data_IF_992102766670
#
_entry.id   IF_992102766670
#
_cell.length_a   1.000
_cell.length_b   1.000
_cell.length_c   1.000
_cell.angle_alpha   90.00
_cell.angle_beta   90.00
_cell.angle_gamma   90.00
#
_symmetry.space_group_name_H-M   'P 1'
#
loop_
_entity.id
_entity.type
_entity.pdbx_description
1 polymer ?
#
# COMPACT_ATOMS: atom_id res chain seq x y z
N UNK A 1 -17.89 -13.82 -14.22
CA UNK A 1 -17.95 -12.63 -14.25
C UNK A 1 -16.43 -12.40 -13.65
N UNK A 2 -15.47 -12.24 -14.23
CA UNK A 2 -14.37 -11.61 -14.00
C UNK A 2 -13.30 -10.90 -14.50
N UNK A 3 -13.80 -10.75 -15.48
CA UNK A 3 -12.57 -9.50 -16.43
C UNK A 3 -13.14 -8.00 -16.48
N UNK A 4 -14.25 -7.64 -16.08
CA UNK A 4 -14.41 -5.98 -15.81
C UNK A 4 -13.43 -5.64 -14.45
N UNK A 5 -13.67 -6.32 -13.13
CA UNK A 5 -12.86 -6.05 -12.46
C UNK A 5 -11.84 -5.86 -12.40
N UNK A 6 -10.71 -6.33 -13.41
CA UNK A 6 -9.12 -6.21 -13.76
C UNK A 6 -9.15 -4.94 -14.41
N UNK A 7 -9.90 -4.81 -15.50
CA UNK A 7 -10.35 -3.35 -16.11
C UNK A 7 -10.15 -2.42 -15.16
N UNK A 8 -11.02 -2.07 -14.31
CA UNK A 8 -11.69 -1.42 -13.18
C UNK A 8 -10.15 -0.97 -12.57
N UNK A 9 -9.65 -1.83 -12.11
CA UNK A 9 -8.29 -1.53 -11.06
C UNK A 9 -7.07 -1.08 -11.99
N UNK A 10 -7.01 -1.55 -13.42
CA UNK A 10 -5.84 -0.73 -13.77
C UNK A 10 -6.52 0.78 -14.17
N UNK A 11 -7.18 0.87 -14.61
CA UNK A 11 -7.79 2.27 -14.97
C UNK A 11 -7.63 2.89 -13.34
N UNK A 12 -8.30 2.92 -11.96
CA UNK A 12 -8.41 3.53 -10.81
C UNK A 12 -6.52 3.63 -10.30
N UNK A 13 -5.87 2.72 -10.52
CA UNK A 13 -4.18 2.46 -10.41
C UNK A 13 -3.85 3.82 -11.53
N UNK A 14 -3.96 3.81 -12.71
CA UNK A 14 -3.46 4.60 -13.62
C UNK A 14 -3.82 5.94 -13.46
N UNK A 15 -5.37 5.96 -13.00
CA UNK A 15 -5.58 7.46 -12.88
C UNK A 15 -5.00 8.12 -11.17
N UNK A 16 -4.59 7.45 -10.55
CA UNK A 16 -4.23 7.73 -9.19
C UNK A 16 -2.64 7.92 -10.12
N UNK A 17 -1.69 7.32 -10.58
CA UNK A 17 -0.65 7.41 -11.15
C UNK A 17 -0.91 8.57 -11.52
N UNK A 18 -1.02 8.93 -12.53
CA UNK A 18 -1.36 10.52 -13.68
C UNK A 18 -1.60 11.62 -12.29
N UNK A 19 -2.74 11.45 -11.43
CA UNK A 19 -2.79 12.48 -10.46
C UNK A 19 -1.88 12.91 -9.43
N UNK A 20 -0.73 11.65 -9.14
CA UNK A 20 0.46 11.81 -8.39
C UNK A 20 1.43 12.41 -9.00
N UNK A 21 1.43 12.64 -10.13
CA UNK A 21 2.62 13.45 -11.35
C UNK A 21 2.15 14.82 -11.37
N UNK A 22 0.89 15.40 -11.21
CA UNK A 22 0.57 16.94 -11.19
C UNK A 22 1.28 17.68 -10.06
N UNK A 23 2.18 18.17 -10.83
CA UNK A 23 2.67 19.63 -9.87
C UNK A 23 1.71 20.10 -9.64
N UNK A 24 0.90 20.69 -7.91
CA UNK A 24 0.67 22.17 -7.78
C UNK A 24 1.28 22.49 -7.40
N UNK A 25 0.39 23.88 -7.68
CA UNK A 25 1.82 25.08 -7.16
C UNK A 25 1.66 25.68 -5.81
N UNK A 26 2.51 25.53 -4.81
CA UNK A 26 2.65 25.49 -3.33
C UNK A 26 1.58 26.41 -2.90
N UNK A 27 0.78 27.38 -3.90
CA UNK A 27 -1.02 28.16 -2.70
C UNK A 27 -2.09 27.32 -3.10
N UNK A 28 -2.30 26.38 -3.85
CA UNK A 28 -3.09 25.37 -3.84
C UNK A 28 -2.70 24.10 -2.86
N UNK A 29 -1.22 23.72 -2.49
CA UNK A 29 -1.28 22.64 -2.00
C UNK A 29 -1.76 21.99 -1.24
N UNK A 30 -2.18 22.88 -0.09
CA UNK A 30 -3.20 22.39 1.19
C UNK A 30 -4.25 22.01 0.99
N UNK A 31 -5.19 22.49 -0.49
CA UNK A 31 -6.60 22.43 -0.85
C UNK A 31 -6.36 21.01 -1.34
N UNK A 32 -5.50 20.54 -2.35
CA UNK A 32 -5.06 19.89 -2.66
C UNK A 32 -4.69 18.61 -1.88
N UNK A 33 -4.32 18.50 -0.81
CA UNK A 33 -3.96 17.72 0.16
C UNK A 33 -5.30 17.63 0.68
N UNK A 34 -6.00 18.46 1.37
CA UNK A 34 -7.58 18.02 1.78
C UNK A 34 -8.64 17.75 0.63
N UNK A 35 -8.56 17.73 -0.51
CA UNK A 35 -9.30 17.22 -1.25
C UNK A 35 -9.23 15.57 -1.30
N UNK A 36 -7.84 15.79 -1.59
CA UNK A 36 -7.21 14.03 -1.99
C UNK A 36 -7.72 13.04 -0.38
N UNK A 37 -7.49 13.86 1.10
CA UNK A 37 -7.64 12.86 1.85
C UNK A 37 -9.16 13.10 2.16
N UNK A 38 -10.26 13.69 1.72
CA UNK A 38 -11.57 13.71 1.76
C UNK A 38 -11.84 12.55 0.60
N UNK A 39 -11.26 12.35 -1.25
CA UNK A 39 -11.13 11.01 -1.63
C UNK A 39 -11.01 9.88 -0.91
N UNK A 40 -9.43 9.72 -0.43
CA UNK A 40 -9.03 8.20 0.63
C UNK A 40 -10.38 7.88 1.42
N UNK A 41 -11.02 9.20 2.04
CA UNK A 41 -12.08 8.54 2.70
C UNK A 41 -13.40 8.34 2.75
N UNK A 42 -13.87 8.87 1.66
CA UNK A 42 -15.11 8.45 0.48
C UNK A 42 -14.66 6.70 -0.19
N UNK A 43 -13.49 6.47 -0.32
CA UNK A 43 -12.74 5.07 -0.77
C UNK A 43 -13.10 4.28 0.11
N UNK A 44 -12.77 4.45 1.66
CA UNK A 44 -12.54 3.95 2.56
C UNK A 44 -13.99 3.29 3.07
N UNK A 45 -14.91 4.36 3.29
CA UNK A 45 -16.32 3.82 3.35
C UNK A 45 -17.04 3.19 2.48
N UNK A 46 -17.20 3.50 0.92
CA UNK A 46 -17.80 3.08 0.09
C UNK A 46 -17.31 2.12 -1.01
N UNK A 47 -15.87 1.85 -1.08
CA UNK A 47 -15.25 0.36 -1.68
C UNK A 47 -14.26 -0.09 -0.95
N UNK A 48 -13.79 0.26 0.34
CA UNK A 48 -13.15 -0.95 1.18
C UNK A 48 -13.80 -1.76 1.57
N UNK A 49 -15.33 -1.63 1.99
CA UNK A 49 -15.67 -3.21 2.73
C UNK A 49 -16.08 -4.13 1.46
N UNK A 50 -16.42 -3.48 -0.02
CA UNK A 50 -16.87 -4.25 -1.34
C UNK A 50 -15.41 -4.99 -1.94
N UNK A 51 -13.98 -4.41 -1.80
CA UNK A 51 -12.84 -4.92 -1.88
C UNK A 51 -12.42 -6.08 -1.25
N UNK A 52 -12.79 -6.60 0.01
CA UNK A 52 -12.00 -7.18 1.24
C UNK A 52 -10.01 -6.96 1.49
N UNK A 53 -10.02 -7.49 2.16
CA UNK A 53 -8.59 -7.39 3.22
C UNK A 53 -7.56 -8.07 2.23
N UNK A 54 -7.48 -6.87 1.45
CA UNK A 54 -5.90 -7.58 0.60
C UNK A 54 -4.77 -6.63 0.36
N UNK A 55 -4.73 -5.44 1.70
CA UNK A 55 -3.26 -4.86 1.62
C UNK A 55 -2.68 -5.72 2.63
N UNK A 56 -1.47 -5.69 2.09
CA UNK A 56 -0.14 -6.56 2.85
C UNK A 56 0.36 -5.70 4.17
N UNK A 57 -0.48 -4.06 4.41
CA UNK A 57 0.36 -3.56 5.17
C UNK A 57 -0.90 -3.39 6.06
N UNK A 58 -0.38 -3.20 8.02
CA UNK A 58 -1.49 -2.58 9.27
C UNK A 58 -0.79 -1.72 9.51
N UNK A 59 -1.63 -0.50 9.86
CA UNK A 59 -2.68 -0.12 9.13
C UNK A 59 -2.84 0.01 7.28
N UNK A 60 -3.85 0.10 6.84
CA UNK A 60 -3.72 -0.17 5.56
C UNK A 60 -3.52 1.16 4.52
N UNK A 61 -2.69 0.67 3.27
CA UNK A 61 -2.08 1.61 2.55
C UNK A 61 -2.93 2.65 2.71
N UNK A 62 -4.10 2.80 2.56
CA UNK A 62 -5.20 4.07 2.42
C UNK A 62 -5.00 5.37 3.72
N UNK A 63 -4.85 4.39 4.76
CA UNK A 63 -4.65 5.23 6.24
C UNK A 63 -3.18 5.31 6.12
N UNK A 64 -1.98 4.60 5.79
CA UNK A 64 -0.72 4.93 5.72
C UNK A 64 -0.53 6.06 4.67
N UNK A 65 -1.32 6.19 3.25
CA UNK A 65 -0.73 7.22 2.08
C UNK A 65 -2.23 8.39 2.93
N UNK A 66 -2.87 8.39 3.91
CA UNK A 66 -3.87 9.33 4.01
C UNK A 66 -2.61 10.16 5.53
N UNK A 67 -2.35 8.93 5.81
CA UNK A 67 -0.64 10.19 6.98
C UNK A 67 0.42 10.96 6.44
N UNK A 68 0.65 10.22 5.61
CA UNK A 68 1.86 10.74 4.36
C UNK A 68 1.37 12.24 3.92
N UNK A 69 0.18 12.33 3.64
CA UNK A 69 -0.41 13.38 2.82
C UNK A 69 -1.03 14.85 4.29
N UNK A 70 -1.50 14.16 5.15
CA UNK A 70 -1.14 14.57 6.30
C UNK A 70 -0.58 16.05 6.89
N UNK A 71 0.67 14.82 6.89
CA UNK A 71 2.05 15.66 7.37
C UNK A 71 2.89 15.78 6.41
N UNK A 72 3.08 15.80 4.81
CA UNK A 72 3.62 16.07 4.29
C UNK A 72 3.03 17.21 3.17
N UNK A 73 1.71 17.23 2.83
CA UNK A 73 0.88 17.91 1.88
C UNK A 73 0.54 17.29 0.56
N UNK A 74 0.32 17.97 -0.56
CA UNK A 74 0.56 17.29 -1.67
C UNK A 74 1.63 16.86 -2.52
N UNK A 75 2.27 18.03 -2.50
CA UNK A 75 3.68 17.81 -2.77
C UNK A 75 4.53 16.99 -2.64
N UNK A 76 5.07 16.55 -1.70
CA UNK A 76 5.63 15.64 -0.74
C UNK A 76 5.06 14.44 -0.28
N UNK A 77 3.60 14.41 0.25
CA UNK A 77 3.10 13.49 0.45
C UNK A 77 2.21 12.33 -0.97
N UNK A 78 1.97 12.83 -1.89
CA UNK A 78 1.26 12.37 -2.93
C UNK A 78 2.38 11.03 -3.79
N UNK A 79 3.80 11.91 -4.02
CA UNK A 79 4.61 10.39 -4.26
C UNK A 79 4.98 9.33 -3.03
N UNK A 80 5.09 9.94 -1.86
CA UNK A 80 4.88 9.00 -1.38
C UNK A 80 3.95 8.23 -0.66
N UNK A 81 2.71 8.39 -0.76
CA UNK A 81 1.24 7.63 -0.76
C UNK A 81 1.38 6.54 -2.13
N UNK A 82 1.83 7.52 -3.58
CA UNK A 82 2.12 6.42 -4.50
C UNK A 82 3.09 5.27 -4.39
N UNK A 83 4.28 5.75 -4.11
CA UNK A 83 5.14 4.52 -3.49
C UNK A 83 4.64 3.60 -2.71
N UNK A 84 4.05 4.02 -1.25
CA UNK A 84 3.25 3.02 -0.37
C UNK A 84 2.11 2.13 -1.21
N UNK A 85 1.70 2.18 -2.37
CA UNK A 85 0.70 1.98 -3.07
C UNK A 85 1.23 0.92 -3.85
N UNK A 86 2.46 1.16 -4.44
CA UNK A 86 3.30 0.45 -5.53
C UNK A 86 4.01 -0.42 -4.27
N UNK A 87 4.48 -0.42 -3.25
CA UNK A 87 4.99 -1.74 -2.44
C UNK A 87 4.01 -2.67 -2.18
N UNK A 88 2.42 -2.31 -1.92
CA UNK A 88 1.62 -2.98 -1.78
C UNK A 88 1.32 -3.64 -3.41
N UNK A 89 1.23 -3.19 -4.32
CA UNK A 89 0.77 -4.09 -5.71
C UNK A 89 1.46 -4.53 -6.09
N UNK A 90 2.90 -4.73 -6.30
CA UNK A 90 4.21 -4.49 -6.96
C UNK A 90 4.79 -5.80 -6.58
N UNK A 91 6.09 -6.42 -7.37
CA UNK A 91 6.61 -7.46 -6.54
C UNK A 91 7.69 -6.99 -5.01
N UNK A 92 7.83 -7.99 -4.78
CA UNK A 92 7.78 -8.18 -3.47
C UNK A 92 8.46 -9.71 -2.67
N UNK A 93 9.61 -9.85 -2.06
CA UNK A 93 9.88 -10.61 -1.43
C UNK A 93 10.03 -10.99 -0.31
N UNK A 94 9.48 -12.42 0.17
CA UNK A 94 9.16 -12.64 1.56
C UNK A 94 10.24 -13.53 2.03
N UNK A 95 10.73 -13.02 3.40
CA UNK A 95 11.81 -14.25 4.06
C UNK A 95 11.59 -14.42 5.69
N UNK A 96 12.79 -14.32 5.93
CA UNK A 96 13.26 -14.51 7.52
C UNK A 96 14.10 -13.31 7.78
N UNK A 97 14.25 -12.81 9.05
CA UNK A 97 15.29 -12.20 9.40
C UNK A 97 16.21 -12.89 10.04
N UNK A 98 17.15 -11.92 11.56
CA UNK A 98 17.72 -13.05 12.10
C UNK A 98 17.24 -13.85 12.98
N UNK A 99 16.24 -12.50 13.72
CA UNK A 99 15.40 -13.72 15.00
C UNK A 99 14.09 -13.80 14.64
N UNK A 100 14.29 -14.39 13.33
CA UNK A 100 13.21 -15.87 12.24
C UNK A 100 11.98 -14.98 12.31
N UNK A 101 12.13 -14.05 12.49
CA UNK A 101 10.34 -13.12 12.24
C UNK A 101 10.04 -12.73 10.71
N UNK A 102 9.12 -12.42 10.14
CA UNK A 102 9.10 -12.69 8.65
C UNK A 102 8.97 -11.43 8.36
N UNK A 103 10.36 -10.93 7.18
CA UNK A 103 10.23 -9.20 6.59
C UNK A 103 9.51 -9.62 5.52
N UNK A 104 9.15 -8.79 4.58
CA UNK A 104 8.62 -8.39 3.28
C UNK A 104 9.65 -7.50 2.95
N UNK A 105 9.99 -7.72 1.66
CA UNK A 105 11.52 -6.68 1.08
C UNK A 105 10.56 -6.39 -0.44
N UNK A 106 10.37 -4.78 0.02
CA UNK A 106 10.07 -4.50 -1.59
C UNK A 106 11.20 -4.02 -2.89
N UNK A 107 10.37 -3.94 -3.87
CA UNK A 107 10.93 -4.01 -5.22
C UNK A 107 12.30 -2.57 -5.12
N UNK A 108 11.84 -1.37 -3.75
CA UNK A 108 12.83 -0.26 -3.86
C UNK A 108 13.70 -0.31 -3.07
N UNK A 109 13.63 -1.70 -2.17
CA UNK A 109 14.48 -2.14 -1.33
C UNK A 109 14.46 -1.89 0.05
N UNK A 110 12.54 -1.17 0.02
CA UNK A 110 12.53 -1.08 1.69
C UNK A 110 11.78 -2.48 2.53
N UNK A 111 12.21 -2.55 3.62
CA UNK A 111 11.98 -3.82 4.16
C UNK A 111 10.99 -3.75 5.13
N UNK A 112 9.60 -4.34 5.55
CA UNK A 112 9.11 -4.42 6.47
C UNK A 112 8.98 -5.90 7.25
N UNK A 113 8.91 -5.58 8.80
CA UNK A 113 8.66 -6.72 9.56
C UNK A 113 7.14 -7.07 9.28
N UNK A 114 7.19 -8.41 10.32
CA UNK A 114 6.06 -9.04 11.12
C UNK A 114 5.02 -7.71 11.36
N UNK A 115 5.89 -6.86 12.17
CA UNK A 115 4.42 -5.74 13.52
C UNK A 115 4.02 -4.98 12.42
N UNK A 116 4.53 -4.29 10.55
CA UNK A 116 3.80 -3.43 10.16
C UNK A 116 2.54 -4.32 9.01
N UNK A 117 3.43 -5.69 8.77
CA UNK A 117 2.02 -6.55 8.02
C UNK A 117 0.99 -7.13 8.72
N UNK A 118 -0.13 -6.90 7.52
CA UNK A 118 -0.90 -7.34 7.71
C UNK A 118 -1.51 -8.99 8.61
N UNK A 119 -2.34 -9.13 9.26
CA UNK A 119 -2.89 -10.76 9.91
C UNK A 119 -3.10 -11.46 8.90
N UNK A 120 -3.91 -10.96 7.68
CA UNK A 120 -4.11 -11.88 6.64
C UNK A 120 -2.90 -12.26 5.93
N UNK A 121 -2.00 -10.92 5.56
CA UNK A 121 -0.64 -11.69 5.00
C UNK A 121 -0.22 -12.50 5.51
N UNK A 122 0.28 -12.47 7.03
CA UNK A 122 1.08 -13.64 7.90
C UNK A 122 0.34 -14.44 7.95
N UNK A 123 -1.08 -14.62 7.87
CA UNK A 123 -1.50 -16.29 7.50
C UNK A 123 -1.33 -17.07 6.23
N UNK A 124 -1.08 -15.71 5.48
CA UNK A 124 -1.16 -16.77 4.00
C UNK A 124 0.34 -16.50 3.77
N UNK A 125 1.29 -15.90 4.53
CA UNK A 125 2.97 -16.53 3.81
C UNK A 125 3.59 -16.84 4.56
N UNK A 126 2.86 -16.26 6.31
CA UNK A 126 4.06 -16.85 7.31
C UNK A 126 4.39 -18.42 7.55
N UNK A 127 3.19 -19.09 7.04
CA UNK A 127 2.97 -20.85 7.20
C UNK A 127 4.32 -21.58 5.85
N UNK A 128 4.15 -21.14 5.07
CA UNK A 128 4.82 -20.97 3.91
C UNK A 128 6.23 -21.06 4.46
N UNK A 129 6.53 -19.85 4.56
CA UNK A 129 8.35 -19.52 4.66
C UNK A 129 9.02 -20.31 5.93
N UNK A 130 8.10 -20.33 6.87
CA UNK A 130 8.10 -21.40 8.18
C UNK A 130 8.81 -22.38 8.03
N UNK A 131 8.13 -22.98 7.21
CA UNK A 131 8.10 -24.45 6.80
C UNK A 131 9.37 -24.83 5.28
N UNK A 132 9.51 -23.71 4.47
CA UNK A 132 10.66 -23.63 3.78
C UNK A 132 11.94 -23.93 4.56
N UNK A 133 12.00 -23.28 6.21
CA UNK A 133 13.37 -23.00 6.73
C UNK A 133 13.72 -24.61 6.97
N UNK A 134 12.44 -25.33 7.89
CA UNK A 134 12.57 -26.12 8.27
C UNK A 134 13.46 -27.37 7.20
N UNK A 135 13.46 -27.43 6.22
CA UNK A 135 13.71 -28.18 5.04
C UNK A 135 15.19 -27.94 4.36
N UNK A 136 15.97 -27.12 5.35
CA UNK A 136 17.45 -26.26 4.93
C UNK A 136 18.13 -26.30 6.27
N UNK A 137 17.50 -27.23 7.27
CA UNK A 137 18.16 -26.79 8.50
C UNK A 137 18.60 -28.46 8.74
#
# INVERSE_FOLDING_TARGET
MGMMASSLRRTLVGAFNRAASIKVSKRFDAIAAQIMLRVIGVYQVLLSPLLGKQCLFSPTCSNRSAALIREHRWSIGMPMARAQLQRCCGNFRVGLNADEKIELRCFDGTVFTEEELSPAFLQRYGLFVRSVRMDRS
#
